data_IF_619880028822
#
_entry.id   IF_619880028822
#
_cell.length_a   1.000
_cell.length_b   1.000
_cell.length_c   1.000
_cell.angle_alpha   90.00
_cell.angle_beta   90.00
_cell.angle_gamma   90.00
#
_symmetry.space_group_name_H-M   'P 1'
#
loop_
_entity.id
_entity.type
_entity.pdbx_description
1 polymer ?
#
# COMPACT_ATOMS: atom_id res chain seq x y z
N UNK A 1 -16.02 12.94 -25.65
CA UNK A 1 -16.48 12.07 -23.81
C UNK A 1 -15.53 11.80 -24.25
N UNK A 2 -14.84 12.17 -22.81
CA UNK A 2 -13.52 11.25 -22.06
C UNK A 2 -14.20 10.54 -21.19
N UNK A 3 -14.52 9.07 -21.61
CA UNK A 3 -14.91 8.06 -20.22
C UNK A 3 -13.62 8.25 -19.16
N UNK A 4 -14.07 9.00 -18.34
CA UNK A 4 -13.53 8.73 -16.96
C UNK A 4 -13.71 7.59 -16.54
N UNK A 5 -12.68 6.15 -17.01
CA UNK A 5 -13.01 5.03 -15.97
C UNK A 5 -12.15 5.53 -14.51
N UNK A 6 -13.53 5.44 -13.83
CA UNK A 6 -12.71 5.84 -12.90
C UNK A 6 -12.35 4.79 -12.18
N UNK A 7 -11.23 4.40 -11.75
CA UNK A 7 -10.41 3.46 -11.32
C UNK A 7 -11.20 2.86 -10.07
N UNK A 8 -11.62 1.49 -10.27
CA UNK A 8 -12.10 0.95 -8.66
C UNK A 8 -11.98 1.05 -7.52
N UNK A 9 -10.63 1.12 -7.47
CA UNK A 9 -9.71 1.50 -6.38
C UNK A 9 -9.64 2.56 -5.57
N UNK A 10 -10.18 3.67 -5.68
CA UNK A 10 -9.94 4.89 -5.80
C UNK A 10 -11.18 5.49 -4.99
N UNK A 11 -12.32 4.92 -4.63
CA UNK A 11 -13.38 5.74 -3.89
C UNK A 11 -14.16 4.37 -3.61
N UNK A 12 -13.91 4.73 -2.11
CA UNK A 12 -14.90 3.67 -1.00
C UNK A 12 -16.14 3.70 -0.90
N UNK A 13 -16.82 4.41 -2.32
CA UNK A 13 -18.58 4.21 -2.14
C UNK A 13 -18.72 2.92 -3.05
N UNK A 14 -18.00 2.14 -3.83
CA UNK A 14 -17.45 0.93 -4.67
C UNK A 14 -17.39 -0.20 -3.47
N UNK A 15 -16.85 0.15 -1.89
CA UNK A 15 -16.55 -1.29 -1.50
C UNK A 15 -17.78 -1.64 -0.30
N UNK A 16 -17.66 -2.56 0.19
CA UNK A 16 -18.31 -3.29 1.12
C UNK A 16 -17.18 -3.13 2.65
N UNK A 17 -18.12 -3.26 3.63
CA UNK A 17 -17.16 -3.18 4.74
C UNK A 17 -16.61 -3.93 5.35
N UNK A 18 -16.80 -5.14 4.26
CA UNK A 18 -15.64 -6.58 4.51
C UNK A 18 -14.31 -6.28 3.64
N UNK A 19 -14.58 -5.18 2.42
CA UNK A 19 -13.23 -5.06 1.94
C UNK A 19 -12.91 -3.66 2.50
N UNK A 20 -13.12 -2.84 4.00
CA UNK A 20 -12.03 -2.25 4.08
C UNK A 20 -11.67 -2.71 5.79
N UNK A 21 -10.92 -2.99 5.34
CA UNK A 21 -10.41 -3.51 7.12
C UNK A 21 -9.61 -2.41 7.54
N UNK A 22 -9.39 -1.10 7.27
CA UNK A 22 -9.07 -0.40 7.70
C UNK A 22 -10.43 0.77 6.74
N UNK A 23 -11.11 1.69 7.57
CA UNK A 23 -12.40 2.69 7.30
C UNK A 23 -12.06 3.19 6.22
N UNK A 24 -12.67 3.23 5.08
CA UNK A 24 -12.36 4.24 3.93
C UNK A 24 -11.36 3.87 2.86
N UNK A 25 -10.94 2.59 2.88
CA UNK A 25 -9.86 2.34 2.20
C UNK A 25 -9.99 0.59 1.82
N UNK A 26 -9.93 0.77 -0.03
CA UNK A 26 -9.89 -0.90 0.52
C UNK A 26 -8.72 -1.65 0.88
N UNK A 27 -8.89 -2.44 1.83
CA UNK A 27 -7.76 -3.31 2.31
C UNK A 27 -7.97 -4.59 3.23
N UNK A 28 -7.15 -5.51 3.50
CA UNK A 28 -7.69 -6.67 3.76
C UNK A 28 -6.34 -6.93 5.35
N UNK A 29 -6.77 -7.25 6.13
CA UNK A 29 -5.52 -8.39 7.16
C UNK A 29 -5.33 -9.80 6.80
N UNK A 30 -3.76 -9.53 6.29
CA UNK A 30 -3.67 -11.21 5.10
C UNK A 30 -3.05 -12.70 6.17
N UNK A 31 -2.79 -11.67 7.45
CA UNK A 31 -2.25 -11.70 9.01
C UNK A 31 -2.16 -11.43 9.85
N UNK A 32 -2.38 -11.45 11.02
CA UNK A 32 -2.33 -10.10 12.46
C UNK A 32 -1.42 -9.17 12.06
N UNK A 33 -0.61 -9.06 11.02
CA UNK A 33 0.28 -8.38 11.23
C UNK A 33 0.70 -7.50 10.13
N UNK A 34 0.33 -7.79 8.85
CA UNK A 34 -0.03 -7.83 7.55
C UNK A 34 -1.02 -7.42 6.72
N UNK A 35 -1.05 -5.61 6.83
CA UNK A 35 -2.38 -5.56 5.63
C UNK A 35 -1.99 -5.07 4.21
N UNK A 36 -2.78 -5.64 3.31
CA UNK A 36 -2.73 -5.35 2.04
C UNK A 36 -3.84 -4.34 1.72
N UNK A 37 -3.08 -3.32 0.83
CA UNK A 37 -4.29 -2.52 0.63
C UNK A 37 -3.95 -1.61 -0.53
N UNK A 38 -5.48 -0.89 -1.15
CA UNK A 38 -5.02 0.07 -2.87
C UNK A 38 -4.29 1.51 -2.07
N UNK A 39 -3.79 1.84 -3.10
CA UNK A 39 -3.33 2.81 -2.95
C UNK A 39 -3.72 4.10 -1.97
N UNK A 40 -3.17 4.52 -0.75
CA UNK A 40 -4.26 6.04 -0.63
C UNK A 40 -3.44 7.13 -1.28
N UNK A 41 -4.51 8.37 -0.84
CA UNK A 41 -3.88 9.56 -1.95
C UNK A 41 -4.68 10.81 -0.83
N UNK A 42 -3.79 11.92 -0.90
CA UNK A 42 -3.78 13.08 0.19
C UNK A 42 -5.10 12.98 0.41
N UNK A 43 -5.91 13.27 0.07
CA UNK A 43 -7.88 14.03 0.10
C UNK A 43 -8.38 12.87 1.30
N UNK A 44 -7.69 11.28 0.78
CA UNK A 44 -8.44 10.30 1.72
C UNK A 44 -7.75 10.00 2.86
N UNK A 45 -6.14 10.10 2.72
CA UNK A 45 -5.57 10.21 4.27
C UNK A 45 -6.21 11.09 5.31
N UNK A 46 -6.50 12.20 4.52
CA UNK A 46 -6.74 13.53 5.69
C UNK A 46 -8.34 13.21 5.81
N UNK A 47 -9.47 12.62 4.76
CA UNK A 47 -10.52 12.56 5.22
C UNK A 47 -11.21 11.61 5.95
N UNK A 48 -10.29 10.03 5.62
CA UNK A 48 -10.47 8.73 7.02
C UNK A 48 -9.61 8.97 7.79
N UNK A 49 -8.87 9.45 7.99
CA UNK A 49 -7.90 9.85 9.36
C UNK A 49 -7.00 8.48 9.73
N UNK A 50 -6.81 8.34 8.00
CA UNK A 50 -5.48 7.07 8.03
C UNK A 50 -4.87 6.83 8.86
N UNK A 51 -3.81 7.82 9.07
CA UNK A 51 -2.75 7.78 10.03
C UNK A 51 -3.12 7.65 11.44
N UNK A 52 -4.34 8.09 12.13
CA UNK A 52 -5.05 8.09 13.05
C UNK A 52 -5.16 6.42 13.30
N UNK A 53 -5.93 6.06 12.13
CA UNK A 53 -6.27 4.38 11.97
C UNK A 53 -4.98 3.43 12.33
N UNK A 54 -3.65 3.84 11.34
CA UNK A 54 -2.74 3.10 11.58
C UNK A 54 -2.07 2.97 13.19
N UNK A 55 -1.48 4.11 13.88
CA UNK A 55 -1.34 4.40 14.93
C UNK A 55 -2.08 3.45 15.58
N UNK A 56 -3.89 3.36 15.47
CA UNK A 56 -4.80 2.70 16.33
C UNK A 56 -4.59 1.40 16.36
N UNK A 57 -4.14 0.44 14.75
CA UNK A 57 -3.98 -0.57 14.74
C UNK A 57 -2.48 -1.37 14.98
N UNK A 58 -1.92 -0.25 15.35
CA UNK A 58 -0.19 -0.41 15.13
C UNK A 58 0.44 -0.50 14.42
N UNK A 59 0.11 -0.18 13.02
CA UNK A 59 0.68 0.06 11.85
C UNK A 59 1.72 0.73 11.76
N UNK A 60 3.26 0.41 11.98
CA UNK A 60 4.94 1.27 12.00
C UNK A 60 5.08 1.53 10.84
N UNK A 61 4.60 0.96 9.31
CA UNK A 61 5.36 0.93 8.28
C UNK A 61 4.98 0.73 7.24
N UNK A 62 4.47 1.50 5.98
CA UNK A 62 4.29 1.29 5.03
C UNK A 62 5.32 0.88 3.44
N UNK A 63 4.77 0.07 2.79
CA UNK A 63 5.60 -0.41 1.85
C UNK A 63 4.71 -0.16 0.76
N UNK A 64 5.71 0.71 -0.08
CA UNK A 64 5.12 0.76 -1.56
C UNK A 64 5.65 0.33 -2.66
N UNK A 65 4.61 -0.64 -3.50
CA UNK A 65 5.44 -1.40 -4.50
C UNK A 65 5.41 -0.55 -6.01
N UNK A 66 5.03 0.65 -6.00
CA UNK A 66 4.58 1.27 -7.31
C UNK A 66 6.02 1.71 -7.63
N UNK A 67 6.02 2.03 -8.99
CA UNK A 67 6.76 2.73 -9.68
C UNK A 67 6.44 4.35 -9.66
N UNK A 68 7.01 5.85 -9.15
CA UNK A 68 6.61 7.47 -9.25
C UNK A 68 6.46 6.79 -10.58
N UNK A 69 5.03 8.14 -10.69
CA UNK A 69 4.52 8.30 -11.86
C UNK A 69 3.27 7.52 -12.74
N UNK A 70 3.12 5.97 -12.11
CA UNK A 70 2.47 4.73 -12.66
C UNK A 70 1.12 5.97 -12.37
N UNK A 71 0.26 4.95 -13.50
CA UNK A 71 -1.09 5.69 -12.73
C UNK A 71 -1.91 6.84 -12.99
N UNK A 72 -1.09 7.89 -13.62
CA UNK A 72 -1.66 9.04 -13.43
C UNK A 72 -2.54 9.65 -13.74
N UNK A 73 -3.29 9.12 -14.54
CA UNK A 73 -4.99 9.39 -15.01
C UNK A 73 -5.65 8.49 -14.15
N UNK A 74 -5.52 7.90 -12.97
CA UNK A 74 -6.27 7.29 -12.26
C UNK A 74 -6.69 8.59 -10.98
N UNK A 75 -7.77 8.66 -10.58
CA UNK A 75 -7.50 9.54 -8.77
C UNK A 75 -7.24 10.65 -8.69
N UNK A 76 -6.47 11.41 -7.86
CA UNK A 76 -6.26 12.65 -7.64
C UNK A 76 -4.73 12.80 -8.22
N UNK A 77 -4.64 14.10 -8.68
CA UNK A 77 -3.49 14.34 -9.56
C UNK A 77 -1.96 13.62 -8.49
N UNK A 78 -1.13 13.25 -9.22
CA UNK A 78 0.22 12.81 -8.66
C UNK A 78 0.84 13.51 -7.73
N UNK A 79 1.27 13.69 -6.93
CA UNK A 79 2.05 14.73 -6.17
C UNK A 79 3.87 14.79 -7.16
N UNK A 80 4.74 15.83 -6.50
CA UNK A 80 5.91 15.39 -6.65
C UNK A 80 6.85 14.50 -6.34
N UNK A 81 6.55 13.76 -5.20
CA UNK A 81 6.89 12.59 -5.00
C UNK A 81 6.58 11.72 -6.30
N UNK A 82 5.88 11.79 -7.38
CA UNK A 82 5.54 10.72 -8.27
C UNK A 82 4.43 9.65 -7.67
N UNK A 83 3.58 9.80 -6.74
CA UNK A 83 2.74 9.01 -6.05
C UNK A 83 1.82 10.01 -5.78
N UNK A 84 0.26 9.03 -5.58
CA UNK A 84 -0.80 10.02 -4.94
C UNK A 84 -1.05 10.95 -3.62
N UNK A 85 0.21 10.99 -3.19
CA UNK A 85 0.71 11.66 -1.32
C UNK A 85 2.25 11.43 -1.58
N UNK A 86 2.44 12.19 -0.59
CA UNK A 86 3.51 12.64 -0.20
C UNK A 86 3.99 11.51 0.96
N UNK A 87 5.25 10.39 1.07
CA UNK A 87 5.48 9.81 1.83
C UNK A 87 5.59 10.19 2.94
N UNK A 88 6.36 11.97 3.23
CA UNK A 88 6.48 12.61 4.40
C UNK A 88 5.61 12.32 5.30
N UNK A 89 4.16 12.74 4.90
CA UNK A 89 2.63 12.55 5.71
C UNK A 89 3.01 12.13 6.81
N UNK A 90 3.56 10.13 6.25
CA UNK A 90 3.28 9.45 7.35
C UNK A 90 5.19 9.41 8.16
N UNK A 91 5.98 9.83 7.63
CA UNK A 91 7.08 9.59 8.28
C UNK A 91 7.20 11.25 9.10
N UNK A 92 6.40 12.23 8.95
CA UNK A 92 6.17 12.77 10.15
C UNK A 92 5.92 12.79 11.06
N UNK A 93 4.56 11.72 10.95
CA UNK A 93 3.92 10.75 12.47
C UNK A 93 4.38 9.43 13.07
N UNK A 94 5.87 9.10 12.41
CA UNK A 94 6.45 8.38 12.98
C UNK A 94 6.37 6.79 12.29
N UNK A 95 6.20 6.68 11.00
CA UNK A 95 5.73 5.40 10.33
C UNK A 95 6.25 5.79 9.63
N UNK A 96 6.99 4.37 9.27
CA UNK A 96 8.53 4.05 8.22
C UNK A 96 7.58 3.87 6.87
N UNK A 97 8.17 4.57 6.18
CA UNK A 97 7.94 4.31 4.67
C UNK A 97 9.03 3.64 3.19
N UNK A 98 8.66 2.55 2.99
CA UNK A 98 9.70 2.24 2.01
C UNK A 98 9.24 2.15 0.40
N UNK A 99 10.13 1.85 -0.31
CA UNK A 99 9.39 1.67 -1.65
C UNK A 99 10.80 1.09 -2.56
N UNK A 100 9.85 0.04 -3.00
CA UNK A 100 10.17 -0.89 -3.90
C UNK A 100 10.08 -0.64 -5.52
N UNK A 101 10.29 0.28 -5.97
CA UNK A 101 9.96 0.68 -7.53
C UNK A 101 9.92 -0.87 -8.66
N UNK A 102 8.42 -1.27 -8.26
CA UNK A 102 8.42 -2.86 -9.36
C UNK A 102 7.15 -2.27 -9.87
N UNK A 103 7.43 -2.47 -11.96
CA UNK A 103 6.45 -2.02 -12.72
C UNK A 103 5.61 -2.60 -12.54
N UNK A 104 4.16 -2.22 -12.77
CA UNK A 104 2.83 -3.28 -13.12
C UNK A 104 2.68 -3.84 -13.86
N UNK A 105 2.07 -5.25 -13.59
CA UNK A 105 2.24 -5.65 -14.36
C UNK A 105 4.00 -6.52 -14.84
N UNK A 106 4.31 -5.92 -14.67
CA UNK A 106 6.26 -6.83 -14.94
C UNK A 106 6.48 -7.52 -14.22
N UNK A 107 7.92 -7.98 -14.45
CA UNK A 107 8.19 -9.25 -13.65
C UNK A 107 9.31 -8.29 -12.40
N UNK A 108 9.53 -8.79 -11.48
CA UNK A 108 11.30 -8.75 -10.81
C UNK A 108 11.85 -9.79 -10.66
N UNK A 109 13.17 -9.44 -10.00
CA UNK A 109 13.98 -10.46 -10.26
C UNK A 109 14.05 -10.98 -8.73
N UNK A 110 14.56 -12.07 -9.12
CA UNK A 110 14.67 -13.53 -7.45
C UNK A 110 15.28 -12.68 -6.31
N UNK A 111 16.43 -11.73 -6.76
CA UNK A 111 17.48 -11.04 -5.50
C UNK A 111 16.56 -9.98 -5.25
N UNK A 112 15.52 -8.79 -6.49
CA UNK A 112 14.73 -7.94 -5.54
C UNK A 112 13.75 -8.38 -4.35
N UNK A 113 13.16 -9.51 -4.94
CA UNK A 113 12.33 -10.23 -4.19
C UNK A 113 12.36 -10.38 -2.83
N UNK A 114 13.73 -11.01 -2.98
CA UNK A 114 13.92 -11.31 -1.47
C UNK A 114 14.39 -10.15 -0.96
N UNK A 115 15.12 -9.15 -1.26
CA UNK A 115 15.13 -7.83 -0.68
C UNK A 115 14.00 -7.05 0.18
N UNK A 116 13.01 -7.15 -1.00
CA UNK A 116 11.71 -6.91 -0.31
C UNK A 116 11.25 -7.61 0.68
N UNK A 117 11.61 -9.07 0.79
CA UNK A 117 10.77 -10.03 1.94
C UNK A 117 11.81 -9.76 2.85
N UNK A 118 13.00 -9.74 3.21
CA UNK A 118 13.44 -9.15 4.06
C UNK A 118 13.49 -7.75 4.63
N UNK A 119 13.39 -6.95 3.75
CA UNK A 119 12.68 -5.58 4.82
C UNK A 119 11.47 -5.58 5.48
N UNK A 120 10.34 -6.13 4.66
CA UNK A 120 9.14 -6.53 4.82
C UNK A 120 9.29 -7.86 6.53
N UNK A 121 10.08 -8.52 6.52
CA UNK A 121 10.44 -8.96 8.18
C UNK A 121 11.02 -8.25 8.76
N UNK A 122 12.19 -7.54 8.01
CA UNK A 122 12.36 -6.20 9.50
C UNK A 122 11.46 -4.85 9.78
N UNK A 123 10.94 -4.50 9.25
CA UNK A 123 9.83 -3.78 9.42
C UNK A 123 8.95 -4.41 10.42
N UNK A 124 8.20 -5.51 10.26
CA UNK A 124 7.44 -6.70 11.45
C UNK A 124 8.09 -6.73 12.95
N UNK A 125 9.32 -6.47 13.16
CA UNK A 125 9.97 -6.53 13.77
C UNK A 125 9.61 -5.40 14.99
N UNK A 126 9.08 -3.92 14.03
CA UNK A 126 9.32 -2.66 14.91
C UNK A 126 7.07 -2.52 14.96
N UNK A 127 6.97 -3.18 14.16
CA UNK A 127 5.00 -3.19 14.22
C UNK A 127 4.56 -4.03 12.92
N UNK A 128 2.67 -3.57 13.03
CA UNK A 128 2.58 -3.92 11.64
C UNK A 128 2.69 -3.36 10.48
N UNK A 129 2.27 -4.09 9.25
CA UNK A 129 2.73 -3.52 8.18
C UNK A 129 1.53 -3.31 7.31
N UNK A 130 1.56 -2.17 6.41
CA UNK A 130 1.03 -2.14 5.05
C UNK A 130 1.70 -2.03 4.66
N UNK A 131 1.16 -3.07 3.11
CA UNK A 131 1.74 -3.06 2.16
C UNK A 131 0.78 -2.51 0.89
N UNK A 132 1.39 -1.88 -0.26
CA UNK A 132 0.11 -1.83 -1.29
C UNK A 132 0.93 -1.47 -2.49
N UNK A 133 0.48 -1.58 -3.36
CA UNK A 133 0.55 -0.99 -4.80
C UNK A 133 -0.63 -0.58 -5.54
N UNK A 134 -0.72 -0.57 -6.66
CA UNK A 134 -1.96 -0.03 -7.24
C UNK A 134 -2.94 -0.28 -6.76
N UNK A 135 -3.87 -1.54 -6.73
CA UNK A 135 -4.71 -2.05 -6.16
C UNK A 135 -4.80 -3.13 -4.93
N UNK A 136 -3.85 -2.91 -4.58
CA UNK A 136 -3.32 -4.11 -3.18
C UNK A 136 -3.61 -5.52 -3.31
N UNK A 137 -3.68 -5.88 -4.83
CA UNK A 137 -4.07 -7.11 -4.73
C UNK A 137 -2.77 -7.85 -5.85
N UNK A 138 -2.00 -7.32 -6.96
CA UNK A 138 -1.23 -8.08 -7.86
C UNK A 138 0.00 -7.97 -7.35
N UNK A 139 0.81 -7.03 -7.75
CA UNK A 139 2.13 -6.79 -6.67
C UNK A 139 2.41 -6.95 -4.61
N UNK A 140 1.71 -6.53 -4.20
CA UNK A 140 1.33 -6.79 -3.18
C UNK A 140 0.82 -8.32 -2.76
N UNK A 141 0.22 -8.68 -3.42
CA UNK A 141 -0.17 -10.47 -3.21
C UNK A 141 0.89 -10.96 -3.35
N UNK A 142 2.04 -10.85 -4.30
CA UNK A 142 3.04 -11.93 -4.49
C UNK A 142 4.34 -11.26 -3.64
N UNK A 143 4.49 -10.70 -2.95
CA UNK A 143 5.58 -9.83 -2.09
C UNK A 143 4.94 -11.10 -0.58
N UNK A 144 3.47 -10.49 -0.25
CA UNK A 144 3.05 -11.32 1.70
C UNK A 144 3.20 -12.41 0.85
N UNK A 145 3.34 -13.13 -0.04
CA UNK A 145 3.02 -14.32 -0.79
C UNK A 145 4.62 -15.06 -0.11
N UNK A 146 5.43 -14.91 -0.96
CA UNK A 146 6.84 -14.94 -0.78
C UNK A 146 7.31 -14.67 0.71
N UNK A 147 6.91 -13.89 1.47
CA UNK A 147 7.13 -13.38 2.77
C UNK A 147 6.88 -14.71 3.14
N UNK A 148 5.38 -15.32 2.97
CA UNK A 148 4.77 -16.11 3.90
C UNK A 148 5.42 -17.42 3.69
N UNK A 149 6.08 -17.98 2.48
CA UNK A 149 6.81 -19.10 2.24
C UNK A 149 8.16 -19.40 2.91
N UNK A 150 8.77 -18.27 3.01
CA UNK A 150 9.78 -17.97 3.33
C UNK A 150 10.41 -17.80 5.12
N UNK A 151 9.41 -17.40 5.62
CA UNK A 151 9.80 -17.28 7.18
C UNK A 151 8.60 -18.00 7.40
N UNK A 152 7.66 -18.97 7.30
CA UNK A 152 6.55 -19.43 7.95
C UNK A 152 6.40 -20.72 7.31
N UNK A 153 8.14 -21.75 7.35
CA UNK A 153 8.23 -23.38 6.67
C UNK A 153 8.15 -24.18 8.14
#
# INVERSE_FOLDING_TARGET
MINHYRCKYESSSAWSESEMALRGIYSHWITEDILAMSRPNTPQIQSIELIKQFHATGIKSIINLQMPGEHASCGPKLQPSGFTYDPNDFMKEKIYHYNFAWKDFGDTSMTNLLDMVKVLSFALKEGKVAVHCHAGLGRTGVLIACYLVYYLR
#
